data_IF_092831964023
#
_entry.id   IF_092831964023
#
_cell.length_a   1.000
_cell.length_b   1.000
_cell.length_c   1.000
_cell.angle_alpha   90.00
_cell.angle_beta   90.00
_cell.angle_gamma   90.00
#
_symmetry.space_group_name_H-M   'P 1'
#
loop_
_entity.id
_entity.type
_entity.pdbx_description
1 polymer ?
#
# COMPACT_ATOMS: atom_id res chain seq x y z
N UNK A 1 5.57 -31.59 -1.05
CA UNK A 1 5.75 -29.89 -0.51
C UNK A 1 6.36 -29.57 -2.20
N UNK A 2 6.74 -28.91 -2.84
CA UNK A 2 6.66 -28.10 -3.87
C UNK A 2 6.08 -26.51 -3.85
N UNK A 3 7.44 -25.64 -4.47
CA UNK A 3 7.70 -24.58 -4.85
C UNK A 3 8.08 -24.44 -6.16
N UNK A 4 7.32 -23.08 -6.46
CA UNK A 4 7.95 -22.61 -7.77
C UNK A 4 7.59 -21.13 -7.91
N UNK A 5 8.59 -20.40 -8.45
CA UNK A 5 8.46 -18.90 -8.82
C UNK A 5 8.47 -18.46 -10.21
N UNK A 6 7.82 -17.54 -10.38
CA UNK A 6 6.97 -17.12 -11.59
C UNK A 6 7.54 -15.40 -11.15
N UNK A 7 8.32 -14.90 -12.57
CA UNK A 7 8.42 -13.46 -12.54
C UNK A 7 7.16 -12.73 -13.45
N UNK A 8 6.44 -11.83 -13.15
CA UNK A 8 5.70 -11.38 -13.96
C UNK A 8 5.52 -9.91 -13.85
N UNK A 9 5.53 -9.24 -15.17
CA UNK A 9 5.36 -7.73 -15.61
C UNK A 9 4.01 -7.55 -15.72
N UNK A 10 3.82 -6.40 -14.20
CA UNK A 10 2.17 -5.80 -14.43
C UNK A 10 2.85 -4.60 -14.87
N UNK A 11 1.88 -4.21 -16.02
CA UNK A 11 2.40 -3.06 -17.01
C UNK A 11 0.65 -2.07 -16.12
N UNK A 12 0.76 -0.81 -15.86
CA UNK A 12 0.15 0.09 -15.30
C UNK A 12 -0.81 0.28 -16.48
N UNK A 13 -2.45 0.80 -16.08
CA UNK A 13 -3.15 1.40 -17.12
C UNK A 13 -2.49 2.54 -17.45
N UNK A 14 -2.19 3.23 -16.20
CA UNK A 14 -1.86 4.95 -16.32
C UNK A 14 -0.57 4.52 -15.30
N UNK A 15 0.47 5.63 -15.73
CA UNK A 15 1.69 5.76 -14.83
C UNK A 15 1.63 6.43 -13.39
N UNK A 16 2.29 5.75 -12.47
CA UNK A 16 1.79 5.83 -11.03
C UNK A 16 3.02 7.26 -10.44
N UNK A 17 2.98 8.04 -10.72
CA UNK A 17 3.78 9.15 -9.81
C UNK A 17 3.35 9.32 -8.40
N UNK A 18 4.40 9.45 -7.51
CA UNK A 18 4.37 9.91 -6.27
C UNK A 18 5.29 10.91 -6.03
N UNK A 19 5.47 11.16 -4.78
CA UNK A 19 6.60 12.34 -3.93
C UNK A 19 7.77 11.66 -4.55
N UNK A 20 7.94 10.60 -4.44
CA UNK A 20 9.50 10.00 -4.83
C UNK A 20 9.46 9.30 -6.16
N UNK A 21 8.68 9.48 -6.93
CA UNK A 21 9.21 9.05 -8.08
C UNK A 21 7.88 8.75 -9.04
N UNK A 22 8.23 8.10 -10.50
CA UNK A 22 7.04 7.63 -11.45
C UNK A 22 7.42 6.13 -11.63
N UNK A 23 6.51 5.41 -11.77
CA UNK A 23 6.40 3.97 -12.19
C UNK A 23 5.61 3.63 -13.09
N UNK A 24 5.79 3.14 -14.08
CA UNK A 24 5.07 2.33 -15.20
C UNK A 24 4.66 0.80 -15.08
N UNK A 25 5.36 0.36 -14.40
CA UNK A 25 4.97 -0.87 -14.51
C UNK A 25 5.61 -1.51 -13.26
N UNK A 26 5.56 -2.89 -12.91
CA UNK A 26 6.36 -3.03 -11.82
C UNK A 26 6.48 -4.91 -12.20
N UNK A 27 7.61 -5.43 -11.80
CA UNK A 27 7.89 -6.58 -12.10
C UNK A 27 8.20 -7.30 -10.57
N UNK A 28 7.00 -8.45 -10.71
CA UNK A 28 6.71 -8.97 -9.67
C UNK A 28 6.74 -10.51 -9.10
N UNK A 29 7.34 -11.08 -8.41
CA UNK A 29 7.33 -12.35 -8.05
C UNK A 29 6.48 -13.33 -7.30
N UNK A 30 5.90 -13.88 -8.14
CA UNK A 30 4.65 -15.28 -8.12
C UNK A 30 5.12 -16.10 -7.33
N UNK A 31 5.06 -16.82 -5.69
CA UNK A 31 5.46 -18.12 -5.23
C UNK A 31 4.14 -18.59 -5.32
N UNK A 32 4.59 -19.76 -5.91
CA UNK A 32 3.13 -20.85 -5.31
C UNK A 32 3.84 -21.83 -5.14
N UNK A 33 2.58 -22.23 -3.77
CA UNK A 33 3.04 -23.36 -2.84
C UNK A 33 2.31 -24.96 -2.98
N UNK A 34 3.08 -25.89 -3.09
CA UNK A 34 1.79 -27.25 -3.42
C UNK A 34 2.27 -27.64 -2.20
N UNK A 35 1.16 -28.44 -1.40
CA UNK A 35 1.25 -29.28 -0.88
C UNK A 35 0.32 -30.15 -0.78
N UNK A 36 0.12 -31.50 -0.61
CA UNK A 36 -1.29 -32.29 -0.14
C UNK A 36 -2.33 -31.85 -0.94
N UNK A 37 -2.11 -32.02 -2.23
CA UNK A 37 -2.87 -31.48 -3.52
C UNK A 37 -3.71 -30.60 -3.68
N UNK A 38 -3.27 -29.62 -2.74
CA UNK A 38 -3.87 -27.74 -2.71
C UNK A 38 -2.47 -26.75 -2.98
N UNK A 39 -3.09 -25.50 -4.10
CA UNK A 39 -1.67 -25.06 -4.10
C UNK A 39 -2.76 -23.74 -3.45
N UNK A 40 -1.71 -23.03 -3.23
CA UNK A 40 -1.66 -21.40 -2.51
C UNK A 40 -0.46 -20.49 -2.99
N UNK A 41 -0.79 -19.68 -3.73
CA UNK A 41 -0.58 -18.21 -3.93
C UNK A 41 0.11 -16.78 -3.21
N UNK A 42 1.18 -16.53 -3.39
CA UNK A 42 1.09 -15.44 -2.96
C UNK A 42 2.61 -14.45 -3.88
N UNK A 43 2.33 -13.39 -3.39
CA UNK A 43 2.74 -12.46 -4.29
C UNK A 43 3.97 -11.66 -3.75
N UNK A 44 5.23 -11.16 -3.95
CA UNK A 44 6.36 -10.49 -3.70
C UNK A 44 6.28 -8.98 -4.75
N UNK A 45 6.09 -7.91 -4.54
CA UNK A 45 6.58 -6.73 -5.24
C UNK A 45 7.48 -5.87 -5.10
N UNK A 46 9.03 -6.10 -5.54
CA UNK A 46 9.86 -5.50 -4.71
C UNK A 46 9.70 -4.01 -4.87
N UNK A 47 10.71 -3.06 -4.10
CA UNK A 47 10.90 -1.77 -3.73
C UNK A 47 11.89 -1.65 -2.74
N UNK A 48 12.57 -0.55 -2.92
CA UNK A 48 13.47 -0.21 -2.21
C UNK A 48 13.64 -0.20 -0.61
N UNK A 49 12.62 0.59 -0.57
CA UNK A 49 11.68 0.74 0.77
C UNK A 49 11.27 -0.48 1.29
N UNK A 50 10.91 -1.62 0.46
CA UNK A 50 10.29 -3.18 0.41
C UNK A 50 11.53 -4.03 1.12
N UNK A 51 12.83 -3.66 1.27
CA UNK A 51 13.56 -4.51 1.39
C UNK A 51 14.46 -5.49 0.15
N UNK A 52 13.80 -5.79 -0.94
CA UNK A 52 14.78 -5.43 -1.98
C UNK A 52 14.49 -5.21 -3.65
N UNK A 53 14.92 -4.70 -4.20
CA UNK A 53 15.29 -3.86 -5.41
C UNK A 53 14.63 -4.65 -6.68
N UNK A 54 14.33 -6.17 -7.02
CA UNK A 54 14.46 -6.55 -7.59
C UNK A 54 13.48 -7.98 -7.14
N UNK A 55 12.38 -8.72 -8.27
CA UNK A 55 12.37 -10.04 -8.27
C UNK A 55 12.94 -11.32 -8.25
N UNK A 56 14.39 -11.10 -8.62
CA UNK A 56 15.36 -12.01 -8.55
C UNK A 56 15.86 -11.85 -7.11
N UNK A 57 16.26 -10.55 -6.70
CA UNK A 57 16.55 -10.66 -5.24
C UNK A 57 15.52 -11.51 -4.36
N UNK A 58 13.98 -10.99 -4.47
CA UNK A 58 12.82 -11.93 -3.75
C UNK A 58 13.37 -13.28 -4.06
N UNK A 59 13.40 -14.11 -4.95
CA UNK A 59 13.47 -15.31 -5.31
C UNK A 59 14.67 -15.99 -4.55
N UNK A 60 16.12 -14.92 -4.78
CA UNK A 60 17.03 -15.95 -4.36
C UNK A 60 17.33 -15.57 -2.70
N UNK A 61 16.89 -14.95 -2.19
CA UNK A 61 16.23 -14.96 -0.49
C UNK A 61 15.48 -15.94 0.08
N UNK A 62 14.03 -16.12 -0.64
CA UNK A 62 12.71 -17.06 -0.89
C UNK A 62 13.85 -18.61 -0.60
N UNK A 63 14.39 -18.80 -2.00
CA UNK A 63 15.36 -20.06 -2.17
C UNK A 63 15.78 -20.48 -0.79
N UNK A 64 16.85 -19.57 -0.14
CA UNK A 64 17.47 -19.88 0.59
C UNK A 64 16.94 -20.11 1.63
N UNK A 65 16.01 -19.36 2.11
CA UNK A 65 15.21 -19.60 3.95
C UNK A 65 14.22 -20.95 3.13
N UNK A 66 14.03 -21.01 2.01
CA UNK A 66 13.26 -22.89 1.68
C UNK A 66 13.69 -23.59 2.42
N UNK A 67 15.61 -23.19 1.58
CA UNK A 67 16.51 -24.66 2.20
C UNK A 67 17.00 -24.79 3.09
N UNK A 68 16.11 -23.87 4.27
CA UNK A 68 16.66 -24.15 5.46
C UNK A 68 15.89 -25.19 6.79
N UNK A 69 15.18 -25.72 5.37
CA UNK A 69 14.02 -26.70 6.34
C UNK A 69 12.97 -25.98 6.96
N UNK A 70 11.77 -25.45 6.22
CA UNK A 70 10.24 -24.73 6.62
C UNK A 70 9.80 -25.82 6.61
N UNK A 71 9.87 -27.11 6.29
CA UNK A 71 8.56 -28.14 6.53
C UNK A 71 8.34 -28.31 7.43
N UNK A 72 6.73 -28.16 8.09
CA UNK A 72 5.79 -28.56 9.10
C UNK A 72 5.86 -27.04 9.82
N UNK A 73 6.67 -26.34 9.89
CA UNK A 73 6.52 -24.84 10.45
C UNK A 73 5.20 -24.47 10.81
N UNK A 74 4.65 -23.96 11.48
CA UNK A 74 3.54 -23.23 11.51
C UNK A 74 3.80 -21.82 10.62
N UNK A 75 2.30 -21.14 10.88
CA UNK A 75 2.80 -19.83 9.95
C UNK A 75 3.92 -18.76 11.33
N UNK A 76 3.34 -18.79 12.51
CA UNK A 76 4.37 -17.99 13.54
C UNK A 76 5.82 -18.21 13.39
N UNK A 77 5.75 -19.87 13.41
CA UNK A 77 7.40 -20.22 13.36
C UNK A 77 8.03 -19.84 12.21
N UNK A 78 7.38 -19.82 10.88
CA UNK A 78 8.04 -19.53 9.72
C UNK A 78 8.11 -17.47 9.75
N UNK A 79 7.26 -17.40 10.65
CA UNK A 79 7.63 -15.66 10.88
C UNK A 79 9.13 -15.37 11.98
N UNK A 80 9.05 -16.20 13.09
CA UNK A 80 10.06 -16.11 13.96
C UNK A 80 11.42 -16.41 13.56
N UNK A 81 11.53 -17.29 12.39
CA UNK A 81 12.30 -17.74 11.58
C UNK A 81 12.82 -16.62 10.70
N UNK A 82 11.93 -16.16 9.55
CA UNK A 82 11.98 -15.17 8.74
C UNK A 82 12.64 -14.16 9.68
N UNK A 83 11.97 -13.79 10.66
CA UNK A 83 12.67 -12.48 11.31
C UNK A 83 14.27 -12.55 11.78
N UNK A 84 14.49 -13.83 12.34
CA UNK A 84 15.66 -14.75 12.65
C UNK A 84 16.68 -14.08 11.72
N UNK A 85 16.25 -14.69 10.63
CA UNK A 85 16.98 -14.48 9.44
C UNK A 85 16.97 -13.41 8.69
N UNK A 86 16.72 -12.17 8.89
CA UNK A 86 16.58 -10.92 8.74
C UNK A 86 16.11 -10.86 7.10
N UNK A 87 14.81 -12.04 6.15
CA UNK A 87 14.19 -11.29 5.53
C UNK A 87 13.69 -10.55 5.16
N UNK A 88 13.73 -10.20 3.40
CA UNK A 88 13.15 -8.91 3.75
C UNK A 88 11.71 -8.93 3.65
N UNK A 89 11.16 -7.88 3.90
CA UNK A 89 9.58 -7.85 4.22
C UNK A 89 8.97 -8.52 2.62
N UNK A 90 9.13 -7.48 1.48
CA UNK A 90 8.26 -8.16 0.57
C UNK A 90 8.80 -9.70 0.36
N UNK A 91 9.59 -10.65 0.35
CA UNK A 91 9.75 -11.57 0.40
C UNK A 91 9.27 -12.50 0.94
N UNK A 92 8.93 -12.03 2.12
CA UNK A 92 8.20 -12.72 3.67
C UNK A 92 6.70 -12.94 2.99
N UNK A 93 6.41 -11.27 2.59
CA UNK A 93 5.15 -11.16 2.18
C UNK A 93 4.58 -12.55 1.11
N UNK A 94 5.45 -12.73 0.25
CA UNK A 94 4.90 -13.68 -1.04
C UNK A 94 5.15 -15.01 -0.31
N UNK A 95 5.68 -15.02 0.44
CA UNK A 95 5.92 -16.46 1.49
C UNK A 95 4.64 -16.95 2.03
N UNK A 96 4.39 -16.03 2.95
CA UNK A 96 3.25 -15.77 4.42
C UNK A 96 2.06 -15.56 3.23
N UNK A 97 1.47 -15.21 2.00
CA UNK A 97 0.21 -14.97 1.87
C UNK A 97 0.32 -16.60 0.83
N UNK A 98 1.31 -16.82 0.34
CA UNK A 98 0.88 -18.12 -0.29
C UNK A 98 0.75 -19.33 0.44
N UNK A 99 1.63 -19.62 2.05
CA UNK A 99 0.71 -20.58 2.82
C UNK A 99 -0.62 -19.60 3.59
N UNK A 100 -1.25 -18.52 3.84
CA UNK A 100 -2.48 -18.62 3.98
C UNK A 100 -3.09 -18.71 2.81
N UNK A 101 -3.12 -18.46 1.16
CA UNK A 101 -3.74 -19.06 0.33
C UNK A 101 -4.07 -20.28 0.68
N UNK A 102 -2.70 -21.09 1.16
CA UNK A 102 -2.70 -22.89 1.07
C UNK A 102 -3.66 -23.36 1.96
N UNK A 103 -3.65 -22.93 2.83
CA UNK A 103 -4.37 -22.91 4.78
C UNK A 103 -5.85 -22.95 4.17
N UNK A 104 -5.89 -22.06 3.78
CA UNK A 104 -7.56 -21.10 3.59
C UNK A 104 -8.40 -22.32 2.54
N UNK A 105 -7.65 -23.14 1.19
CA UNK A 105 -8.59 -23.74 0.47
C UNK A 105 -8.12 -24.93 0.86
N UNK A 106 -7.19 -25.67 1.81
CA UNK A 106 -7.15 -26.87 2.36
C UNK A 106 -8.40 -26.64 3.23
N UNK A 107 -8.57 -25.94 4.28
CA UNK A 107 -9.94 -25.92 4.93
C UNK A 107 -11.50 -25.43 4.32
N UNK A 108 -11.23 -25.26 2.94
CA UNK A 108 -12.37 -24.98 2.01
C UNK A 108 -13.26 -23.84 2.50
N UNK A 109 -12.44 -22.84 3.28
CA UNK A 109 -12.62 -21.93 3.79
C UNK A 109 -12.18 -20.47 2.90
N UNK A 110 -12.67 -19.02 2.57
CA UNK A 110 -12.41 -18.04 2.09
C UNK A 110 -11.44 -17.52 3.19
N UNK A 111 -10.35 -17.04 3.03
CA UNK A 111 -8.86 -16.76 4.10
C UNK A 111 -9.83 -15.72 5.07
N UNK A 112 -10.69 -14.67 4.90
CA UNK A 112 -11.36 -14.12 5.60
C UNK A 112 -12.23 -14.95 6.88
N UNK A 113 -12.83 -15.69 6.83
CA UNK A 113 -13.38 -16.43 7.16
C UNK A 113 -12.69 -17.58 7.89
N UNK A 114 -11.34 -17.87 7.33
CA UNK A 114 -10.39 -18.42 8.02
C UNK A 114 -9.66 -17.93 9.55
N UNK A 115 -9.86 -16.72 9.01
CA UNK A 115 -8.93 -15.75 10.28
C UNK A 115 -10.28 -15.19 10.72
N UNK A 116 -12.04 -15.37 11.11
CA UNK A 116 -12.88 -15.23 11.64
C UNK A 116 -12.95 -13.65 11.68
N UNK A 117 -12.84 -13.13 10.27
CA UNK A 117 -13.23 -11.52 10.23
C UNK A 117 -14.49 -11.99 9.22
N UNK A 118 -15.52 -10.90 9.59
CA UNK A 118 -16.60 -10.58 8.54
C UNK A 118 -16.01 -9.96 7.19
N UNK A 119 -17.34 -10.02 5.99
CA UNK A 119 -17.20 -9.59 4.79
C UNK A 119 -16.82 -8.18 5.35
N UNK A 120 -15.51 -7.58 4.42
CA UNK A 120 -15.30 -6.04 4.27
C UNK A 120 -16.46 -5.37 3.64
N UNK A 121 -16.50 -4.36 4.56
CA UNK A 121 -17.75 -3.69 3.88
C UNK A 121 -17.03 -2.05 3.09
N UNK A 122 -15.75 -1.81 3.67
CA UNK A 122 -15.40 -0.51 3.34
C UNK A 122 -14.87 -0.88 1.88
N UNK A 123 -15.51 0.10 0.90
CA UNK A 123 -14.85 -0.09 -0.54
C UNK A 123 -13.58 0.49 -0.65
N UNK A 124 -12.46 -0.12 -1.88
CA UNK A 124 -11.49 -0.19 -1.54
C UNK A 124 -11.20 1.47 -2.15
N UNK A 125 -9.86 2.14 -2.89
CA UNK A 125 -9.99 3.77 -3.23
C UNK A 125 -8.93 2.84 -4.62
N UNK A 126 -9.45 3.79 -5.69
CA UNK A 126 -8.55 4.03 -6.77
C UNK A 126 -7.81 5.16 -6.78
N UNK A 127 -6.79 4.90 -7.38
CA UNK A 127 -5.79 5.97 -6.97
C UNK A 127 -5.19 6.62 -7.93
N UNK A 128 -5.40 7.77 -8.20
CA UNK A 128 -4.26 9.10 -9.25
C UNK A 128 -3.41 9.31 -8.49
N UNK A 129 -2.53 8.90 -9.51
CA UNK A 129 -0.96 10.01 -8.91
C UNK A 129 -0.61 11.33 -9.36
N UNK A 130 0.09 11.12 -8.61
CA UNK A 130 0.83 13.14 -8.98
C UNK A 130 0.64 13.52 -10.62
N UNK A 131 0.15 14.45 -10.69
CA UNK A 131 -0.34 15.07 -12.67
C UNK A 131 -0.96 16.00 -12.27
N UNK A 132 -0.21 16.89 -13.91
CA UNK A 132 -1.13 17.82 -13.96
C UNK A 132 -2.35 18.12 -14.05
N UNK A 133 -3.30 19.00 -13.67
CA UNK A 133 -4.59 19.32 -13.96
C UNK A 133 -5.17 18.58 -15.44
N UNK A 134 -4.55 18.99 -16.56
CA UNK A 134 -4.89 18.67 -17.61
C UNK A 134 -5.22 16.88 -17.57
N UNK A 135 -4.39 16.65 -17.21
CA UNK A 135 -4.25 14.77 -17.03
C UNK A 135 -5.38 14.37 -16.45
N UNK A 136 -5.58 14.77 -14.77
CA UNK A 136 -6.42 14.90 -14.16
C UNK A 136 -7.87 15.02 -14.50
N UNK A 137 -8.17 16.10 -15.06
CA UNK A 137 -9.26 16.28 -16.11
C UNK A 137 -9.36 14.92 -16.90
N UNK A 138 -8.93 14.54 -17.75
CA UNK A 138 -9.22 13.99 -18.82
C UNK A 138 -9.03 11.81 -18.63
N UNK A 139 -8.36 11.73 -17.19
CA UNK A 139 -8.26 10.66 -16.04
C UNK A 139 -9.90 10.02 -15.21
N UNK A 140 -9.65 11.55 -14.51
CA UNK A 140 -10.89 11.34 -13.54
C UNK A 140 -12.27 10.01 -14.31
N UNK A 141 -12.97 10.26 -15.05
CA UNK A 141 -14.22 9.99 -16.03
C UNK A 141 -13.65 8.37 -16.61
N UNK A 142 -12.65 8.22 -17.08
CA UNK A 142 -11.88 7.24 -17.20
C UNK A 142 -11.93 6.38 -15.94
N UNK A 143 -11.58 6.87 -14.65
CA UNK A 143 -11.97 5.47 -13.65
C UNK A 143 -13.03 5.75 -13.39
N UNK A 144 -14.41 6.42 -13.60
CA UNK A 144 -15.39 6.70 -12.69
C UNK A 144 -16.73 5.91 -13.65
N UNK A 145 -16.65 6.50 -15.05
CA UNK A 145 -17.98 6.18 -16.05
C UNK A 145 -17.92 4.59 -15.40
N UNK A 146 -19.07 4.16 -15.62
CA UNK A 146 -19.61 2.77 -15.48
C UNK A 146 -18.87 2.00 -14.65
N UNK A 147 -18.30 2.66 -13.63
CA UNK A 147 -17.68 1.68 -12.63
C UNK A 147 -18.81 1.77 -11.31
N UNK A 148 -18.42 0.73 -10.35
CA UNK A 148 -18.71 1.16 -8.94
C UNK A 148 -17.66 1.44 -8.05
N UNK A 149 -16.87 2.13 -8.44
CA UNK A 149 -15.71 2.96 -7.66
C UNK A 149 -16.32 4.35 -6.86
N UNK A 150 -16.30 3.80 -5.41
CA UNK A 150 -16.69 4.67 -4.55
C UNK A 150 -15.88 5.86 -3.70
N UNK A 151 -14.63 5.37 -4.48
CA UNK A 151 -13.39 6.12 -3.19
C UNK A 151 -12.07 6.45 -4.49
N UNK A 152 -11.74 7.70 -4.25
CA UNK A 152 -10.45 7.90 -4.75
C UNK A 152 -9.14 8.84 -4.06
N UNK A 153 -8.35 7.82 -3.94
CA UNK A 153 -6.91 8.17 -3.34
C UNK A 153 -6.32 9.06 -4.17
N UNK A 154 -5.87 10.07 -3.81
CA UNK A 154 -5.17 11.57 -4.75
C UNK A 154 -3.39 11.28 -3.91
N UNK A 155 -2.69 11.17 -5.03
CA UNK A 155 -1.43 11.12 -4.29
C UNK A 155 -1.00 12.51 -4.66
N UNK A 156 -0.31 13.34 -3.34
CA UNK A 156 -0.25 14.67 -3.56
C UNK A 156 1.04 14.75 -2.95
N UNK A 157 1.81 15.80 -2.47
CA UNK A 157 3.51 15.67 -2.19
C UNK A 157 4.20 16.04 -3.09
N UNK A 158 3.89 16.70 -4.00
CA UNK A 158 4.75 16.97 -5.10
C UNK A 158 6.17 17.50 -5.38
N UNK A 159 7.02 17.05 -6.17
CA UNK A 159 8.21 17.68 -6.23
C UNK A 159 8.42 19.01 -6.18
N UNK A 160 7.22 20.13 -6.96
CA UNK A 160 6.68 21.06 -7.71
C UNK A 160 6.27 21.78 -6.32
N UNK A 161 6.10 21.43 -5.18
CA UNK A 161 5.45 22.08 -4.20
C UNK A 161 3.96 22.05 -4.16
N UNK A 162 3.30 22.81 -2.84
CA UNK A 162 1.99 22.90 -2.15
C UNK A 162 0.98 23.28 -3.20
N UNK A 163 1.55 24.00 -4.30
CA UNK A 163 0.27 24.80 -5.26
C UNK A 163 0.46 23.93 -6.26
N UNK A 164 1.10 23.22 -6.49
CA UNK A 164 0.66 22.04 -8.08
C UNK A 164 -0.27 20.81 -7.13
N UNK A 165 0.41 21.06 -6.13
CA UNK A 165 -0.51 19.88 -5.50
C UNK A 165 -1.83 20.48 -5.28
N UNK A 166 -2.65 21.67 -5.08
CA UNK A 166 -3.87 22.10 -5.06
C UNK A 166 -4.40 22.49 -6.29
N UNK A 167 -3.17 22.64 -7.36
CA UNK A 167 -4.32 22.70 -8.63
C UNK A 167 -4.70 21.38 -8.98
N UNK A 168 -3.80 20.58 -8.93
CA UNK A 168 -4.27 19.40 -9.17
C UNK A 168 -5.43 19.23 -8.21
N UNK A 169 -5.55 18.97 -7.11
CA UNK A 169 -6.61 18.51 -6.22
C UNK A 169 -7.64 19.29 -6.59
N UNK A 170 -7.76 20.81 -7.03
CA UNK A 170 -8.71 21.05 -7.61
C UNK A 170 -9.57 20.62 -8.74
N UNK A 171 -8.45 20.72 -9.38
CA UNK A 171 -9.46 19.89 -10.55
C UNK A 171 -9.94 18.37 -10.34
N UNK A 172 -9.12 17.35 -9.51
CA UNK A 172 -10.22 16.41 -9.09
C UNK A 172 -11.50 16.52 -8.43
N UNK A 173 -11.25 17.68 -7.44
CA UNK A 173 -12.68 17.85 -7.16
C UNK A 173 -13.81 18.64 -7.92
N UNK A 174 -13.61 19.30 -9.15
CA UNK A 174 -13.79 19.34 -10.11
C UNK A 174 -14.93 18.61 -11.03
N UNK A 175 -13.41 17.92 -11.31
CA UNK A 175 -14.20 16.34 -12.08
C UNK A 175 -14.81 15.61 -11.28
N UNK A 176 -14.83 15.48 -10.24
CA UNK A 176 -15.87 14.42 -9.23
C UNK A 176 -17.32 14.98 -9.14
N UNK A 177 -17.80 16.24 -9.23
CA UNK A 177 -18.65 16.60 -9.07
C UNK A 177 -20.36 16.26 -9.27
N UNK A 178 -20.09 15.34 -10.15
CA UNK A 178 -20.97 14.36 -10.64
C UNK A 178 -21.16 13.05 -10.04
N UNK A 179 -20.49 12.90 -9.57
CA UNK A 179 -20.11 11.23 -8.72
C UNK A 179 -20.15 11.51 -7.20
N UNK A 180 -20.96 10.22 -6.72
CA UNK A 180 -20.93 10.11 -5.47
C UNK A 180 -19.54 9.43 -5.07
N UNK A 181 -18.23 9.94 -4.62
CA UNK A 181 -17.12 9.01 -4.28
C UNK A 181 -16.89 10.39 -3.32
N UNK A 182 -15.87 9.10 -2.34
CA UNK A 182 -15.22 9.87 -1.35
C UNK A 182 -13.80 10.36 -1.69
N UNK A 183 -12.76 11.23 -1.39
CA UNK A 183 -12.24 11.54 -1.75
C UNK A 183 -11.15 11.39 -0.31
N UNK A 184 -9.94 10.77 -0.84
CA UNK A 184 -8.94 10.58 0.53
C UNK A 184 -7.21 11.10 -0.24
N UNK A 185 -6.35 11.46 0.51
CA UNK A 185 -5.18 11.92 -0.01
C UNK A 185 -4.35 11.17 0.74
N UNK A 186 -2.86 11.13 -0.10
CA UNK A 186 -1.97 10.32 0.64
C UNK A 186 -0.72 11.40 0.24
N UNK A 187 0.25 11.69 0.72
CA UNK A 187 1.53 12.70 0.28
C UNK A 187 2.93 11.75 0.32
N UNK A 188 2.37 10.56 0.83
CA UNK A 188 3.83 9.77 0.82
C UNK A 188 4.83 10.29 1.31
N UNK A 189 4.70 11.31 2.18
CA UNK A 189 5.96 11.71 3.53
C UNK A 189 6.99 12.96 2.63
N UNK A 190 5.13 13.32 1.46
CA UNK A 190 6.11 14.85 0.50
C UNK A 190 6.03 16.12 1.33
N UNK A 191 5.28 16.45 2.63
CA UNK A 191 5.66 17.70 3.43
C UNK A 191 6.26 17.74 4.60
N UNK A 192 6.92 18.91 5.06
CA UNK A 192 7.38 19.25 6.21
C UNK A 192 5.93 19.47 7.00
N UNK A 193 6.18 19.79 8.44
CA UNK A 193 5.35 19.63 9.50
C UNK A 193 3.98 20.96 9.20
N UNK A 194 5.45 21.99 8.68
CA UNK A 194 4.37 23.52 7.85
C UNK A 194 3.45 23.48 6.91
N UNK A 195 4.01 22.90 5.61
CA UNK A 195 2.93 22.08 4.78
C UNK A 195 2.10 21.43 5.08
N UNK A 196 2.59 20.15 5.53
CA UNK A 196 1.10 19.48 6.18
C UNK A 196 0.00 20.02 7.22
N UNK A 197 0.42 20.62 8.11
CA UNK A 197 -0.42 21.72 8.51
C UNK A 197 -1.22 22.47 7.31
N UNK A 198 -0.89 23.06 7.03
CA UNK A 198 -1.48 24.15 5.77
C UNK A 198 -2.55 23.22 5.14
N UNK A 199 -1.97 22.27 4.49
CA UNK A 199 -2.45 21.41 3.34
C UNK A 199 -4.16 20.98 4.15
N UNK A 200 -4.00 20.35 5.79
CA UNK A 200 -4.40 19.73 6.42
C UNK A 200 -6.07 21.05 6.73
N UNK A 201 -5.54 21.54 6.47
CA UNK A 201 -6.99 23.11 6.93
C UNK A 201 -7.54 23.34 5.53
N UNK A 202 -6.61 23.22 4.38
CA UNK A 202 -7.21 23.52 3.09
C UNK A 202 -8.00 22.54 2.44
N UNK A 203 -7.27 21.08 2.61
CA UNK A 203 -8.53 19.74 2.40
C UNK A 203 -9.36 19.68 3.26
N UNK A 204 -9.49 20.39 4.46
CA UNK A 204 -10.90 19.64 5.01
C UNK A 204 -12.09 20.47 4.58
N UNK A 205 -11.66 21.80 4.41
CA UNK A 205 -12.89 22.61 3.45
C UNK A 205 -13.31 21.94 2.34
N UNK A 206 -12.62 21.13 1.62
CA UNK A 206 -12.95 20.29 0.43
C UNK A 206 -13.25 18.63 0.96
N UNK A 207 -13.51 18.51 1.86
CA UNK A 207 -14.61 17.36 2.58
C UNK A 207 -13.87 16.11 2.00
N UNK A 208 -11.68 16.09 2.14
CA UNK A 208 -11.25 14.78 2.28
C UNK A 208 -11.27 13.89 3.87
N UNK A 209 -11.77 12.98 3.88
CA UNK A 209 -11.86 11.79 4.62
C UNK A 209 -10.44 11.46 5.44
N UNK A 210 -9.15 11.67 5.02
CA UNK A 210 -8.10 11.84 5.69
C UNK A 210 -6.72 12.04 5.04
N UNK A 211 -5.90 12.41 5.70
CA UNK A 211 -4.85 12.28 5.06
C UNK A 211 -3.54 11.15 5.42
N UNK A 212 -3.04 10.11 4.39
CA UNK A 212 -2.02 9.20 4.34
C UNK A 212 -1.07 9.77 4.46
N UNK A 213 -0.01 9.59 5.47
CA UNK A 213 1.43 9.82 5.96
C UNK A 213 2.09 10.58 5.08
N UNK A 214 1.67 12.02 5.86
CA UNK A 214 1.80 13.56 5.45
C UNK A 214 3.59 13.86 5.45
N UNK A 215 3.76 13.13 6.82
CA UNK A 215 5.75 13.03 7.14
C UNK A 215 6.63 12.21 6.42
N UNK A 216 7.64 12.65 6.01
CA UNK A 216 8.95 11.74 5.55
C UNK A 216 8.93 10.79 6.85
N UNK A 217 9.16 9.36 6.46
CA UNK A 217 9.57 8.62 7.57
C UNK A 217 10.98 8.96 7.89
N UNK A 218 10.84 8.88 9.40
CA UNK A 218 12.18 9.36 10.20
C UNK A 218 11.97 10.64 11.03
N UNK A 219 10.53 11.22 10.58
CA UNK A 219 10.22 12.82 10.89
C UNK A 219 8.62 12.57 11.85
N UNK A 220 8.70 11.38 12.42
CA UNK A 220 7.54 10.94 13.52
C UNK A 220 7.37 11.78 14.37
N UNK A 221 8.48 12.97 14.68
CA UNK A 221 8.49 13.71 16.11
C UNK A 221 7.41 14.62 15.73
N UNK A 222 7.29 14.97 14.63
CA UNK A 222 6.19 16.30 13.59
C UNK A 222 4.97 15.66 13.98
N UNK A 223 4.74 14.70 14.00
CA UNK A 223 2.98 13.76 13.83
C UNK A 223 2.31 14.58 15.48
N UNK A 224 3.14 15.03 16.71
CA UNK A 224 2.79 15.14 17.56
C UNK A 224 2.26 16.87 17.18
N UNK A 225 2.63 17.45 16.89
CA UNK A 225 2.35 18.89 15.72
C UNK A 225 1.16 19.20 15.63
N UNK A 226 1.05 17.98 14.52
CA UNK A 226 0.05 17.45 13.29
C UNK A 226 -1.38 17.54 14.19
N UNK A 227 -1.11 16.60 15.10
CA UNK A 227 -2.33 15.69 15.57
C UNK A 227 -2.86 16.78 16.78
N UNK A 228 -1.96 17.12 17.62
CA UNK A 228 -3.00 18.82 18.50
C UNK A 228 -4.21 19.65 17.97
N UNK A 229 -3.79 19.47 16.36
CA UNK A 229 -4.40 20.79 15.67
C UNK A 229 -5.13 20.02 14.53
N UNK A 230 -5.19 19.13 14.10
CA UNK A 230 -5.93 18.52 12.82
C UNK A 230 -6.94 18.76 12.31
N UNK A 231 -7.08 19.39 11.46
CA UNK A 231 -8.57 19.70 10.90
C UNK A 231 -9.22 17.66 9.88
N UNK A 232 -8.15 17.13 9.92
CA UNK A 232 -8.55 15.99 9.52
C UNK A 232 -7.83 14.56 10.13
N UNK A 233 -8.31 13.27 10.12
CA UNK A 233 -7.80 12.29 10.40
C UNK A 233 -6.72 11.97 9.47
N UNK A 234 -5.34 11.36 10.23
CA UNK A 234 -4.29 11.15 10.10
C UNK A 234 -3.69 9.69 10.03
N UNK A 235 -3.88 9.11 8.98
CA UNK A 235 -3.02 7.69 8.60
C UNK A 235 -1.34 7.51 8.70
N UNK A 236 -0.62 6.75 9.05
CA UNK A 236 0.68 6.80 9.24
C UNK A 236 0.45 5.22 8.02
N UNK A 237 1.45 4.99 6.83
CA UNK A 237 2.31 3.88 5.94
C UNK A 237 3.16 3.73 6.35
N UNK A 238 4.30 4.28 6.07
CA UNK A 238 5.73 4.05 5.55
C UNK A 238 6.17 3.61 6.96
N UNK A 239 6.09 4.76 7.87
CA UNK A 239 6.44 4.75 9.22
C UNK A 239 5.37 4.00 10.18
N UNK A 240 4.74 2.82 9.90
CA UNK A 240 3.87 2.05 10.56
C UNK A 240 4.45 0.24 10.03
N UNK A 241 5.28 -0.45 9.15
CA UNK A 241 5.24 -1.19 8.97
C UNK A 241 5.12 -2.48 9.74
N UNK A 242 5.69 -2.36 10.41
CA UNK A 242 5.27 -3.80 11.25
C UNK A 242 4.79 -3.23 12.55
N UNK A 243 3.82 -5.02 13.53
CA UNK A 243 3.44 -4.46 14.67
C UNK A 243 4.04 -4.22 15.54
N UNK A 244 5.32 -3.94 15.92
CA UNK A 244 6.20 -2.86 16.89
C UNK A 244 6.16 -2.09 16.47
N UNK A 245 6.11 -1.52 15.75
CA UNK A 245 5.68 0.26 15.40
C UNK A 245 4.46 0.44 15.90
N UNK A 246 3.20 -0.47 16.08
CA UNK A 246 1.88 0.68 16.59
C UNK A 246 2.12 0.97 17.54
N UNK A 247 2.79 0.79 19.08
CA UNK A 247 2.50 1.37 20.02
C UNK A 247 3.14 2.86 19.92
N UNK A 248 3.95 3.26 18.92
CA UNK A 248 4.58 4.46 19.04
C UNK A 248 3.52 5.73 18.62
N UNK A 249 2.27 4.80 17.85
CA UNK A 249 1.50 4.97 17.59
C UNK A 249 0.29 5.91 18.37
N UNK A 250 0.13 4.75 19.21
CA UNK A 250 -1.40 4.52 20.29
C UNK A 250 -1.30 6.13 21.05
N UNK A 251 -0.53 7.23 21.38
CA UNK A 251 -0.70 8.32 21.47
C UNK A 251 -2.01 9.31 20.70
N UNK A 252 -1.87 8.94 20.08
CA UNK A 252 -2.61 9.76 18.57
C UNK A 252 -3.80 9.47 17.85
#
# INVERSE_FOLDING_TARGET
MGFSFHKVTLKKRFPLAISRGVRYDSENLFVRYEKDGYVGWGEGAPGETEGASTADEIQTVLKQFIATGIEGFSIQELYDRASEMRISPCAYAALDTAFWDWKAKKANLPLRQLLGFSRPHTPTSVTIGINSPEVVKNRVPLLLEGTTVQSLKIKLGSPQGIEADKAMFEQVVESTKTYDVKLRVDANGGWDVSQAQHMMKWLAERKVDYIEQPLKEGEEDGLKTLYNGRALPIYVDESCRFSHNIPAFAPY
#
